data_IF_685686719257
#
_entry.id   IF_685686719257
#
_cell.length_a   1.000
_cell.length_b   1.000
_cell.length_c   1.000
_cell.angle_alpha   90.00
_cell.angle_beta   90.00
_cell.angle_gamma   90.00
#
_symmetry.space_group_name_H-M   'P 1'
#
loop_
_entity.id
_entity.type
_entity.pdbx_description
1 polymer ?
#
# COMPACT_ATOMS: atom_id res chain seq x y z
N UNK A 1 -13.62 -0.80 -10.13
CA UNK A 1 -14.09 -0.41 -8.63
C UNK A 1 -15.11 -1.41 -8.18
N UNK A 2 -14.98 -1.28 -6.68
CA UNK A 2 -15.93 -2.11 -5.71
C UNK A 2 -17.76 -1.01 -5.45
N UNK A 3 -18.86 -1.60 -5.36
CA UNK A 3 -19.64 -1.01 -5.04
C UNK A 3 -19.72 -0.63 -3.43
N UNK A 4 -18.82 -1.67 -2.67
CA UNK A 4 -18.42 -1.07 -1.20
C UNK A 4 -16.61 -2.34 -0.97
N UNK A 5 -16.24 -1.84 0.26
CA UNK A 5 -15.20 -2.65 0.71
C UNK A 5 -15.32 -2.70 2.16
N UNK A 6 -14.57 -3.58 2.79
CA UNK A 6 -14.59 -4.00 4.18
C UNK A 6 -13.17 -4.22 4.57
N UNK A 7 -12.78 -4.50 5.56
CA UNK A 7 -11.35 -4.42 6.15
C UNK A 7 -10.92 -6.56 6.16
N UNK A 8 -10.11 -6.57 5.54
CA UNK A 8 -9.58 -7.80 5.61
C UNK A 8 -9.24 -8.42 6.85
N UNK A 9 -9.34 -9.78 6.92
CA UNK A 9 -9.28 -10.48 8.36
C UNK A 9 -7.20 -10.57 8.14
N UNK A 10 -7.09 -10.68 9.17
CA UNK A 10 -5.70 -10.47 9.47
C UNK A 10 -5.17 -11.55 8.75
N UNK A 11 -5.44 -13.48 9.24
CA UNK A 11 -4.83 -14.34 8.52
C UNK A 11 -5.19 -14.33 6.90
N UNK A 12 -5.86 -13.93 6.12
CA UNK A 12 -6.26 -13.70 4.91
C UNK A 12 -5.21 -12.71 4.39
N UNK A 13 -5.42 -11.67 5.02
CA UNK A 13 -3.85 -10.54 4.61
C UNK A 13 -2.71 -10.62 4.71
N UNK A 14 -2.21 -11.64 5.53
CA UNK A 14 -0.65 -12.05 5.58
C UNK A 14 -0.58 -13.37 4.78
N UNK A 15 -1.97 -13.90 4.26
CA UNK A 15 -1.61 -15.27 3.02
C UNK A 15 -1.58 -14.72 2.28
N UNK A 16 -2.49 -13.65 1.75
CA UNK A 16 -2.49 -13.03 0.35
C UNK A 16 -0.73 -12.11 -0.15
N UNK A 17 -0.14 -11.10 1.20
CA UNK A 17 0.71 -10.44 0.96
C UNK A 17 1.98 -11.43 1.06
N UNK A 18 2.04 -12.43 1.70
CA UNK A 18 3.24 -12.88 2.43
C UNK A 18 3.98 -12.14 3.36
N UNK A 19 3.88 -10.88 3.96
CA UNK A 19 4.30 -10.31 4.77
C UNK A 19 3.35 -10.26 6.77
N UNK A 20 3.64 -10.01 7.18
CA UNK A 20 2.72 -10.21 8.43
C UNK A 20 2.40 -8.39 8.93
N UNK A 21 1.28 -8.40 9.20
CA UNK A 21 0.23 -7.33 9.82
C UNK A 21 1.52 -6.15 10.83
N UNK A 22 1.25 -5.27 10.89
CA UNK A 22 2.35 -4.29 11.22
C UNK A 22 3.70 -4.40 10.13
N UNK A 23 3.86 -5.26 9.36
CA UNK A 23 5.09 -4.63 8.61
C UNK A 23 4.47 -4.79 6.90
N UNK A 24 3.12 -5.36 6.71
CA UNK A 24 2.85 -5.23 5.27
C UNK A 24 3.23 -4.27 4.63
N UNK A 25 4.30 -4.89 3.49
CA UNK A 25 4.47 -3.77 2.18
C UNK A 25 3.25 -3.52 1.49
N UNK A 26 3.13 -2.90 0.19
CA UNK A 26 2.25 -3.19 -1.15
C UNK A 26 3.87 -3.39 -1.76
N UNK A 27 4.95 -3.07 -1.87
CA UNK A 27 5.29 -4.02 -3.27
C UNK A 27 5.85 -5.45 -2.82
N UNK A 28 6.19 -6.08 -3.65
CA UNK A 28 6.95 -7.35 -3.21
C UNK A 28 5.75 -8.22 -3.04
N UNK A 29 4.56 -7.99 -3.03
CA UNK A 29 3.52 -9.26 -2.53
C UNK A 29 3.23 -10.11 -3.30
N UNK A 30 2.83 -11.42 -2.69
CA UNK A 30 2.80 -12.49 -3.32
C UNK A 30 1.91 -12.70 -4.22
N UNK A 31 0.67 -11.76 -3.92
CA UNK A 31 -0.60 -11.48 -5.37
C UNK A 31 -0.19 -10.25 -5.44
N UNK A 32 -0.23 -9.34 -6.97
CA UNK A 32 -0.57 -8.73 -7.03
C UNK A 32 -2.26 -8.02 -7.02
N UNK A 33 -2.18 -6.75 -6.85
CA UNK A 33 -3.31 -6.30 -6.59
C UNK A 33 -3.76 -5.10 -6.82
N UNK A 34 -4.96 -4.27 -7.77
CA UNK A 34 -5.22 -3.04 -7.49
C UNK A 34 -4.46 -1.50 -6.87
N UNK A 35 -4.09 -1.20 -6.89
CA UNK A 35 -3.66 -0.75 -5.24
C UNK A 35 -3.97 1.34 -5.88
N UNK A 36 -4.38 1.62 -4.61
CA UNK A 36 -4.76 3.24 -4.76
C UNK A 36 -4.17 3.67 -3.27
N UNK A 37 -3.67 4.85 -3.86
CA UNK A 37 -2.77 5.74 -2.51
C UNK A 37 -3.80 7.28 -2.55
N UNK A 38 -4.05 6.94 -1.14
CA UNK A 38 -4.35 8.92 -1.19
C UNK A 38 -4.05 9.61 -1.60
N UNK A 39 -4.80 10.79 -2.36
CA UNK A 39 -4.64 11.47 -3.00
C UNK A 39 -3.17 12.66 -2.74
N UNK A 40 -3.67 13.14 -1.25
CA UNK A 40 -3.58 14.21 -0.43
C UNK A 40 -2.16 13.54 -0.15
N UNK A 41 -1.74 12.18 0.06
CA UNK A 41 -0.62 11.97 0.82
C UNK A 41 0.67 12.20 -0.46
N UNK A 42 0.18 12.09 -2.10
CA UNK A 42 0.64 12.52 -2.46
C UNK A 42 1.23 13.38 -3.24
N UNK A 43 0.73 14.94 -2.49
CA UNK A 43 1.49 15.93 -2.52
C UNK A 43 2.67 16.30 -1.93
N UNK A 44 2.54 15.35 -0.75
CA UNK A 44 3.59 15.32 0.09
C UNK A 44 5.45 15.32 -0.76
N UNK A 45 6.30 15.94 0.00
CA UNK A 45 7.87 15.98 -1.44
C UNK A 45 8.23 14.08 -0.88
N UNK A 46 7.63 13.63 -0.25
CA UNK A 46 8.43 12.01 0.46
C UNK A 46 7.38 11.61 1.13
N UNK A 47 7.10 10.09 0.79
CA UNK A 47 6.28 8.99 1.70
C UNK A 47 6.85 7.88 2.12
N UNK A 48 6.68 7.63 3.62
CA UNK A 48 7.29 6.48 4.13
C UNK A 48 6.36 5.22 4.02
N UNK A 49 7.03 4.33 3.47
CA UNK A 49 5.84 3.08 3.70
C UNK A 49 6.59 1.67 3.90
N UNK A 50 6.18 0.98 4.65
CA UNK A 50 6.51 -0.11 4.75
C UNK A 50 7.39 -1.00 4.29
N UNK A 51 8.27 -1.62 4.23
CA UNK A 51 9.37 -2.23 3.19
C UNK A 51 9.25 -4.04 3.89
N UNK A 52 8.18 -4.23 4.43
CA UNK A 52 8.17 -5.61 4.32
C UNK A 52 8.37 -6.28 5.50
N UNK A 53 9.05 -5.62 6.69
CA UNK A 53 9.17 -5.85 7.56
C UNK A 53 9.05 -5.08 9.01
N UNK A 54 8.75 -5.48 9.90
CA UNK A 54 8.19 -4.71 11.15
C UNK A 54 9.65 -3.81 11.80
N UNK A 55 9.27 -2.23 11.64
CA UNK A 55 10.18 -1.51 11.63
C UNK A 55 11.27 -0.81 10.91
N UNK A 56 10.56 -1.48 9.73
CA UNK A 56 11.82 -1.03 8.29
C UNK A 56 10.60 0.00 7.68
N UNK A 57 10.97 1.13 7.05
CA UNK A 57 10.35 1.86 6.06
C UNK A 57 11.24 2.17 5.42
N UNK A 58 10.64 2.43 3.84
CA UNK A 58 11.22 2.77 2.82
C UNK A 58 10.88 4.46 2.70
N UNK A 59 11.65 5.06 2.47
CA UNK A 59 11.28 6.55 1.98
C UNK A 59 11.75 6.72 0.15
N UNK A 60 10.95 7.47 -0.33
CA UNK A 60 10.66 7.55 -1.58
C UNK A 60 9.53 8.66 -1.96
N UNK A 61 9.74 8.98 -3.41
CA UNK A 61 8.60 10.46 -3.90
C UNK A 61 7.44 9.31 -3.90
N UNK A 62 6.19 10.11 -4.22
CA UNK A 62 5.11 9.83 -4.32
C UNK A 62 5.00 9.46 -5.79
N UNK A 63 5.05 9.89 -6.75
CA UNK A 63 5.93 9.05 -7.99
C UNK A 63 6.48 8.20 -8.39
N UNK A 64 7.25 7.53 -7.26
CA UNK A 64 8.20 6.69 -8.16
C UNK A 64 7.80 5.85 -7.05
N UNK A 65 6.44 5.78 -5.83
CA UNK A 65 5.05 4.48 -5.42
C UNK A 65 4.66 4.70 -6.32
N UNK A 66 3.65 5.52 -6.94
CA UNK A 66 2.77 5.32 -7.61
C UNK A 66 3.35 4.36 -9.29
N UNK A 67 4.82 4.50 -9.35
CA UNK A 67 5.36 3.94 -10.77
C UNK A 67 5.47 2.53 -10.50
N UNK A 68 6.42 2.12 -8.93
CA UNK A 68 6.37 1.16 -8.33
C UNK A 68 5.64 -0.46 -8.53
N UNK A 69 4.07 0.27 -7.69
CA UNK A 69 2.95 0.09 -7.65
C UNK A 69 1.90 -0.08 -8.67
N UNK A 70 2.52 0.60 -10.37
CA UNK A 70 0.91 0.54 -10.87
C UNK A 70 0.01 1.22 -10.09
N UNK A 71 -0.20 2.23 -9.34
CA UNK A 71 -1.24 2.56 -8.50
C UNK A 71 -1.82 3.50 -9.05
N UNK A 72 -2.92 4.00 -8.46
CA UNK A 72 -3.56 5.47 -8.84
C UNK A 72 -3.54 5.96 -7.74
N UNK A 73 -3.34 7.51 -7.55
CA UNK A 73 -4.02 8.74 -6.94
C UNK A 73 -5.39 9.13 -6.65
N UNK A 74 -6.10 8.56 -5.72
CA UNK A 74 -7.30 9.17 -5.78
C UNK A 74 -7.75 9.48 -4.37
N UNK A 75 -8.85 10.23 -3.91
CA UNK A 75 -9.57 10.67 -2.81
C UNK A 75 -10.28 9.36 -2.08
N UNK A 76 -9.52 9.20 -1.36
CA UNK A 76 -9.97 7.45 -0.50
C UNK A 76 -11.01 8.07 1.22
N UNK A 77 -10.20 8.72 1.39
CA UNK A 77 -10.55 9.55 2.66
C UNK A 77 -11.92 10.41 2.26
N UNK A 78 -13.13 10.64 3.06
CA UNK A 78 -14.55 11.71 3.07
C UNK A 78 -14.05 12.63 4.16
#
# INVERSE_FOLDING_TARGET
GGKSAAMMAVPKAEKLTGYHVGGISPFGQKRAVPTAIEATACTAPRVWINAGQRGLLLSLTPKAALQALSAKALALIA
#
